data_IF_372384074303
#
_entry.id   IF_372384074303
#
_cell.length_a   1.000
_cell.length_b   1.000
_cell.length_c   1.000
_cell.angle_alpha   90.00
_cell.angle_beta   90.00
_cell.angle_gamma   90.00
#
_symmetry.space_group_name_H-M   'P 1'
#
loop_
_entity.id
_entity.type
_entity.pdbx_description
1 polymer ?
#
# COMPACT_ATOMS: atom_id res chain seq x y z
N UNK A 1 -14.00 -2.19 -6.37
CA UNK A 1 -13.56 -3.23 -7.21
C UNK A 1 -12.85 -2.68 -8.55
N UNK A 2 -12.37 -1.64 -8.79
CA UNK A 2 -11.33 -1.89 -9.88
C UNK A 2 -9.66 -1.86 -9.68
N UNK A 3 -9.05 -2.37 -10.13
CA UNK A 3 -7.75 -2.36 -9.82
C UNK A 3 -7.04 -1.32 -10.75
N UNK A 4 -5.98 -0.73 -10.06
CA UNK A 4 -5.51 0.61 -10.65
C UNK A 4 -4.07 0.38 -10.74
N UNK A 5 -3.54 0.87 -11.83
CA UNK A 5 -1.92 1.12 -11.67
C UNK A 5 -1.71 2.55 -11.11
N UNK A 6 -0.80 2.85 -9.79
CA UNK A 6 -0.74 4.05 -9.38
C UNK A 6 1.02 4.32 -9.49
N UNK A 7 1.42 5.41 -10.61
CA UNK A 7 2.75 5.96 -10.86
C UNK A 7 1.89 7.39 -10.24
N UNK A 8 3.02 7.76 -9.44
CA UNK A 8 2.48 9.42 -9.33
C UNK A 8 4.02 9.68 -9.75
N UNK A 9 5.04 9.30 -10.47
CA UNK A 9 6.33 10.24 -10.56
C UNK A 9 7.28 10.77 -9.29
N UNK A 10 7.73 12.15 -10.06
CA UNK A 10 8.40 12.68 -8.80
C UNK A 10 7.53 13.57 -7.82
N UNK A 11 8.48 13.32 -6.95
CA UNK A 11 7.87 14.51 -5.35
C UNK A 11 7.74 13.51 -4.30
N UNK A 12 6.39 14.15 -3.36
CA UNK A 12 6.80 13.27 -2.66
C UNK A 12 4.82 12.91 -2.58
N UNK A 13 4.44 11.73 -2.94
CA UNK A 13 3.27 11.26 -3.58
C UNK A 13 2.85 10.68 -2.32
N UNK A 14 1.54 10.79 -2.27
CA UNK A 14 0.51 10.15 -1.58
C UNK A 14 -0.23 8.83 -2.42
N UNK A 15 -0.04 7.62 -2.03
CA UNK A 15 -0.75 7.01 -2.71
C UNK A 15 -2.01 6.12 -1.91
N UNK A 16 -3.08 6.13 -2.27
CA UNK A 16 -4.58 5.80 -1.37
C UNK A 16 -4.67 4.57 -1.36
N UNK A 17 -4.64 3.86 -0.48
CA UNK A 17 -5.44 2.13 -0.03
C UNK A 17 -6.69 2.32 0.56
N UNK A 18 -7.69 1.96 0.19
CA UNK A 18 -9.23 1.94 0.46
C UNK A 18 -9.72 0.54 0.95
N UNK A 19 -10.89 0.44 1.55
CA UNK A 19 -11.32 -1.17 1.60
C UNK A 19 -12.18 -1.55 0.84
N UNK A 20 -12.29 -2.55 0.16
CA UNK A 20 -13.45 -3.01 -0.97
C UNK A 20 -13.13 -2.07 -2.72
N UNK A 21 -12.30 -1.25 -2.46
CA UNK A 21 -11.78 -0.23 -3.93
C UNK A 21 -11.17 -1.70 -5.04
N UNK A 22 -10.40 -2.31 -4.45
CA UNK A 22 -9.66 -3.44 -5.48
C UNK A 22 -8.23 -3.49 -5.16
N UNK A 23 -7.63 -4.74 -5.72
CA UNK A 23 -6.61 -4.73 -5.63
C UNK A 23 -5.41 -3.68 -6.80
N UNK A 24 -4.70 -2.84 -5.92
CA UNK A 24 -3.88 -1.74 -6.47
C UNK A 24 -2.54 -2.03 -6.76
N UNK A 25 -1.91 -1.84 -8.29
CA UNK A 25 -0.38 -1.67 -8.65
C UNK A 25 0.43 -0.41 -8.55
N UNK A 26 1.00 -0.80 -6.72
CA UNK A 26 1.93 0.94 -6.81
C UNK A 26 3.42 0.83 -7.12
N UNK A 27 3.88 1.31 -8.52
CA UNK A 27 4.90 0.75 -9.23
C UNK A 27 6.53 1.63 -9.14
N UNK A 28 6.00 3.00 -8.32
CA UNK A 28 7.32 3.81 -8.07
C UNK A 28 7.57 4.42 -6.92
N UNK A 29 6.77 3.56 -5.41
CA UNK A 29 7.04 4.21 -4.36
C UNK A 29 8.51 4.33 -3.51
N UNK A 30 8.62 5.45 -3.02
CA UNK A 30 9.87 5.53 -2.75
C UNK A 30 9.94 6.11 -1.55
N UNK A 31 10.45 4.76 -0.24
CA UNK A 31 10.65 4.94 1.00
C UNK A 31 10.97 5.90 1.82
N UNK A 32 10.63 6.39 2.80
CA UNK A 32 11.17 7.98 3.59
C UNK A 32 10.68 9.55 2.24
N UNK A 33 9.95 9.17 1.98
CA UNK A 33 9.72 10.43 1.12
C UNK A 33 8.02 10.16 0.47
N UNK A 34 7.40 9.08 0.27
CA UNK A 34 6.22 8.85 -0.31
C UNK A 34 4.98 8.30 0.64
N UNK A 35 3.96 8.63 0.84
CA UNK A 35 2.93 8.37 2.07
C UNK A 35 1.78 7.30 1.40
N UNK A 36 1.42 6.21 1.96
CA UNK A 36 0.54 5.57 2.03
C UNK A 36 -0.76 5.81 2.79
N UNK A 37 -1.97 6.89 1.96
CA UNK A 37 -3.32 7.16 3.11
C UNK A 37 -3.90 5.43 2.84
N UNK A 38 -4.30 5.60 4.11
CA UNK A 38 -5.19 4.60 4.43
C UNK A 38 -6.64 4.90 4.55
N UNK A 39 -7.72 4.93 4.02
CA UNK A 39 -9.30 5.19 4.44
C UNK A 39 -10.11 3.96 4.46
N UNK A 40 -11.42 4.36 4.56
CA UNK A 40 -12.32 3.68 5.21
C UNK A 40 -12.34 3.31 6.26
N UNK A 41 -11.85 3.32 7.28
CA UNK A 41 -11.65 2.81 8.50
C UNK A 41 -10.12 1.38 8.29
N UNK A 42 -9.43 1.48 7.61
CA UNK A 42 -7.86 1.06 7.44
C UNK A 42 -6.98 1.40 8.50
N UNK A 43 -6.65 0.78 9.31
CA UNK A 43 -5.35 1.21 10.12
C UNK A 43 -4.11 0.50 10.07
N UNK A 44 -3.66 0.56 10.34
CA UNK A 44 -1.49 0.07 10.12
C UNK A 44 -1.84 -1.23 10.89
N UNK A 45 -2.56 -1.47 11.90
CA UNK A 45 -2.45 -2.13 12.83
C UNK A 45 -3.19 -3.80 12.01
N UNK A 46 -4.08 -3.13 11.19
CA UNK A 46 -5.03 -4.49 10.44
C UNK A 46 -3.83 -5.10 9.03
N UNK A 47 -2.70 -4.20 9.21
CA UNK A 47 -2.57 -4.71 7.55
C UNK A 47 -1.19 -5.63 8.00
N UNK A 48 -1.59 -6.55 7.36
CA UNK A 48 -0.50 -7.67 6.45
C UNK A 48 0.44 -7.49 5.43
N UNK A 49 1.65 -7.05 5.73
CA UNK A 49 2.83 -6.88 4.82
C UNK A 49 3.96 -7.92 4.91
N UNK A 50 3.69 -8.73 3.57
CA UNK A 50 4.52 -9.57 3.09
C UNK A 50 5.29 -9.79 1.99
N UNK A 51 6.49 -9.93 1.83
CA UNK A 51 7.47 -10.17 0.45
C UNK A 51 6.85 -11.51 -0.33
N UNK A 52 6.82 -11.00 -1.43
CA UNK A 52 6.65 -12.44 -2.43
C UNK A 52 7.06 -11.99 -4.04
N UNK A 53 6.97 -12.99 -4.41
CA UNK A 53 8.02 -13.01 -6.08
C UNK A 53 7.47 -11.87 -7.06
N UNK A 54 6.54 -11.17 -6.99
CA UNK A 54 5.47 -10.00 -7.26
C UNK A 54 5.70 -8.51 -6.39
N UNK A 55 6.60 -8.37 -5.38
CA UNK A 55 6.95 -7.20 -4.58
C UNK A 55 6.62 -7.31 -3.13
N UNK A 56 5.89 -6.30 -2.65
CA UNK A 56 5.13 -5.96 -1.33
C UNK A 56 3.76 -6.04 -1.34
N UNK A 57 2.89 -7.26 -1.31
CA UNK A 57 1.44 -7.06 -1.05
C UNK A 57 1.08 -6.37 0.17
N UNK A 58 0.38 -5.63 0.33
CA UNK A 58 -0.52 -5.63 1.51
C UNK A 58 -2.23 -5.97 1.74
N UNK A 59 -2.39 -6.73 2.67
CA UNK A 59 -3.27 -7.48 3.03
C UNK A 59 -4.11 -6.36 4.39
N UNK A 60 -5.54 -6.59 4.09
CA UNK A 60 -6.16 -6.64 5.36
C UNK A 60 -6.55 -7.68 6.03
N UNK A 61 -5.60 -8.07 7.15
CA UNK A 61 -6.09 -9.31 7.83
C UNK A 61 -7.16 -9.26 8.71
N UNK A 62 -8.35 -8.83 8.60
CA UNK A 62 -9.49 -8.57 9.61
C UNK A 62 -10.45 -9.45 8.57
N UNK A 63 -9.81 -9.06 7.10
CA UNK A 63 -10.91 -9.43 6.04
C UNK A 63 -10.71 -10.39 4.66
N UNK A 64 -9.19 -10.65 4.88
CA UNK A 64 -8.16 -11.47 4.32
C UNK A 64 -8.19 -10.54 2.93
N UNK A 65 -8.63 -9.42 2.49
CA UNK A 65 -8.83 -8.64 1.35
C UNK A 65 -7.55 -8.32 1.08
N UNK A 66 -6.94 -8.65 -0.38
CA UNK A 66 -5.32 -8.14 -1.03
C UNK A 66 -6.00 -6.51 -1.46
N UNK A 67 -5.20 -5.45 -0.38
CA UNK A 67 -5.63 -4.36 -1.31
C UNK A 67 -5.02 -3.81 -2.48
N UNK A 68 -3.24 -4.46 -2.23
CA UNK A 68 -2.71 -3.91 -3.50
C UNK A 68 -1.05 -4.54 -3.50
N UNK A 69 0.02 -4.52 -4.34
CA UNK A 69 0.93 -4.70 -4.01
C UNK A 69 1.94 -3.28 -4.42
N UNK A 70 3.38 -3.08 -3.60
CA UNK A 70 4.15 -2.20 -4.18
C UNK A 70 5.60 -3.21 -4.73
N UNK A 71 5.56 -2.84 -6.25
CA UNK A 71 6.53 -3.33 -6.76
C UNK A 71 7.77 -2.66 -6.59
N UNK A 72 9.34 -3.82 -6.27
CA UNK A 72 10.62 -2.87 -6.18
C UNK A 72 10.80 -2.82 -4.86
N UNK A 73 9.73 -2.51 -3.98
CA UNK A 73 9.85 -2.32 -2.47
C UNK A 73 10.31 -3.55 -1.90
N UNK A 74 11.02 -3.65 -0.90
CA UNK A 74 11.57 -4.48 0.51
C UNK A 74 10.04 -4.54 1.33
N UNK A 75 9.61 -5.43 1.94
CA UNK A 75 8.76 -5.33 3.10
C UNK A 75 8.92 -5.16 4.14
N UNK A 76 10.29 -5.25 4.53
CA UNK A 76 11.29 -5.12 5.72
C UNK A 76 11.07 -3.63 5.70
N UNK A 77 11.33 -2.64 4.35
CA UNK A 77 11.70 -1.20 4.50
C UNK A 77 10.01 -0.74 4.48
N UNK A 78 8.92 -1.53 4.59
CA UNK A 78 7.36 -0.54 5.23
C UNK A 78 7.45 -0.67 6.48
N UNK A 79 7.09 0.48 7.34
CA UNK A 79 6.77 0.53 8.57
C UNK A 79 5.58 1.67 8.59
N UNK A 80 5.30 1.19 10.04
CA UNK A 80 4.67 2.11 9.99
C UNK A 80 4.34 3.54 10.11
N UNK A 81 5.55 4.44 9.90
CA UNK A 81 5.99 5.64 9.51
C UNK A 81 5.34 5.97 8.00
N UNK A 82 5.43 4.90 7.26
CA UNK A 82 5.03 4.85 5.60
C UNK A 82 3.47 5.42 5.48
N UNK A 83 2.46 5.08 6.70
CA UNK A 83 1.26 5.15 6.52
C UNK A 83 0.88 6.59 7.06
N UNK A 84 -0.48 6.99 6.81
CA UNK A 84 -0.99 8.25 7.00
C UNK A 84 -2.82 7.72 7.44
N UNK A 85 -3.48 8.45 8.39
CA UNK A 85 -4.95 8.04 8.06
C UNK A 85 -5.07 9.63 7.68
N UNK A 86 -6.58 9.24 6.72
CA UNK A 86 -6.64 10.40 6.63
C UNK A 86 -8.93 10.52 6.56
#
# INVERSE_FOLDING_TARGET
MQNDSLICGSGNNLFVLEADGGFDTIADFTVNRDSIALTDGLSVSQLGITQNTQGTPIENLLTGEQLGVMVGVSANAITPANFRLI
#
